data_IF_758523512709
#
_entry.id   IF_758523512709
#
_cell.length_a   1.000
_cell.length_b   1.000
_cell.length_c   1.000
_cell.angle_alpha   90.00
_cell.angle_beta   90.00
_cell.angle_gamma   90.00
#
_symmetry.space_group_name_H-M   'P 1'
#
loop_
_entity.id
_entity.type
_entity.pdbx_description
1 polymer ?
#
# COMPACT_ATOMS: atom_id res chain seq x y z
N UNK A 1 3.86 -9.03 2.26
CA UNK A 1 4.05 -10.31 2.82
C UNK A 1 3.48 -11.03 4.42
N UNK A 2 3.20 -12.21 4.61
CA UNK A 2 2.37 -12.24 5.95
C UNK A 2 3.36 -13.98 6.54
N UNK A 3 3.59 -13.21 8.27
CA UNK A 3 4.44 -14.49 8.39
C UNK A 3 3.82 -15.46 8.64
N UNK A 4 2.21 -15.23 9.11
CA UNK A 4 1.63 -16.56 9.39
C UNK A 4 0.81 -16.98 7.95
N UNK A 5 1.06 -17.00 7.03
CA UNK A 5 0.46 -17.77 6.08
C UNK A 5 1.22 -18.38 5.23
N UNK A 6 1.12 -19.21 4.01
CA UNK A 6 2.23 -19.87 3.13
C UNK A 6 2.74 -18.65 2.01
N UNK A 7 3.67 -18.92 1.95
CA UNK A 7 4.53 -17.54 1.26
C UNK A 7 3.93 -17.92 -0.30
N UNK A 8 3.38 -18.86 -0.74
CA UNK A 8 3.45 -19.34 -1.95
C UNK A 8 1.72 -18.78 -2.56
N UNK A 9 0.77 -20.04 -1.68
CA UNK A 9 -0.63 -19.78 -1.51
C UNK A 9 -1.30 -18.86 -1.44
N UNK A 10 -0.66 -18.70 0.16
CA UNK A 10 -1.14 -17.30 0.86
C UNK A 10 -2.34 -17.99 1.34
N UNK A 11 -3.23 -19.74 1.24
CA UNK A 11 -4.23 -19.83 2.35
C UNK A 11 -4.40 -20.10 3.51
N UNK A 12 -5.22 -19.68 4.26
CA UNK A 12 -5.02 -19.58 5.37
C UNK A 12 -5.48 -21.52 5.86
N UNK A 13 -4.77 -22.35 5.67
CA UNK A 13 -4.64 -23.40 6.49
C UNK A 13 -4.16 -23.16 7.45
N UNK A 14 -5.05 -23.07 8.87
CA UNK A 14 -5.15 -23.10 10.10
C UNK A 14 -3.21 -22.94 10.56
N UNK A 15 -3.22 -21.85 10.93
CA UNK A 15 -1.42 -21.70 11.77
C UNK A 15 -1.06 -22.78 12.27
N UNK A 16 -1.40 -23.99 12.46
CA UNK A 16 -1.24 -24.95 13.20
C UNK A 16 -0.23 -25.72 12.16
N UNK A 17 -0.43 -25.99 11.20
CA UNK A 17 0.10 -27.15 9.87
C UNK A 17 0.93 -25.86 8.70
N UNK A 18 2.04 -24.89 9.39
CA UNK A 18 3.19 -24.37 8.30
C UNK A 18 4.35 -25.00 8.50
N UNK A 19 5.01 -25.26 7.39
CA UNK A 19 6.39 -25.51 7.65
C UNK A 19 7.19 -24.56 7.22
N UNK A 20 8.00 -24.10 8.41
CA UNK A 20 8.89 -23.22 8.70
C UNK A 20 10.05 -23.38 8.09
N UNK A 21 10.54 -22.71 7.13
CA UNK A 21 12.20 -22.71 6.41
C UNK A 21 12.98 -22.80 7.64
N UNK A 22 13.81 -24.23 7.57
CA UNK A 22 14.55 -24.65 8.77
C UNK A 22 15.97 -24.03 9.00
N UNK A 23 16.28 -22.92 8.00
CA UNK A 23 18.03 -22.15 7.90
C UNK A 23 17.21 -21.08 8.62
N UNK A 24 16.47 -20.26 8.07
CA UNK A 24 15.90 -18.36 8.24
C UNK A 24 15.21 -19.19 9.38
N UNK A 25 14.23 -19.69 9.99
CA UNK A 25 13.42 -19.53 10.09
C UNK A 25 12.21 -18.65 10.09
N UNK A 26 12.33 -17.50 9.23
CA UNK A 26 11.49 -16.05 8.98
C UNK A 26 10.43 -16.14 7.87
N UNK A 27 10.45 -17.57 7.03
CA UNK A 27 9.10 -17.88 6.14
C UNK A 27 8.71 -18.97 6.51
N UNK A 28 7.35 -19.20 5.87
CA UNK A 28 6.61 -20.02 6.20
C UNK A 28 5.82 -20.92 4.76
N UNK A 29 5.21 -22.26 4.45
CA UNK A 29 4.69 -22.38 3.90
C UNK A 29 3.85 -23.49 4.00
N UNK A 30 2.77 -23.63 3.40
CA UNK A 30 1.55 -24.75 4.11
C UNK A 30 1.96 -26.32 3.24
N UNK A 31 3.37 -26.68 2.40
CA UNK A 31 3.72 -27.73 2.13
C UNK A 31 4.89 -27.35 1.82
N UNK A 32 5.83 -29.18 2.48
CA UNK A 32 6.84 -29.29 1.29
C UNK A 32 7.59 -28.75 0.16
N UNK A 33 6.07 -29.09 -0.76
CA UNK A 33 5.86 -28.70 -2.01
C UNK A 33 6.15 -27.43 -2.42
N UNK A 34 5.50 -26.68 -1.64
CA UNK A 34 5.46 -25.08 -2.19
C UNK A 34 6.77 -24.44 -1.24
N UNK A 35 7.30 -25.17 0.05
CA UNK A 35 8.60 -24.80 0.27
C UNK A 35 9.88 -25.11 -1.00
N UNK A 36 10.10 -26.03 -1.89
CA UNK A 36 11.30 -26.54 -2.99
C UNK A 36 10.69 -26.05 -3.89
N UNK A 37 9.06 -25.10 -4.28
CA UNK A 37 8.85 -24.17 -5.05
C UNK A 37 9.32 -23.12 -5.24
N UNK A 38 9.29 -22.03 -4.06
CA UNK A 38 9.95 -21.24 -3.67
C UNK A 38 11.84 -21.66 -3.39
N UNK A 39 12.05 -22.80 -3.19
CA UNK A 39 13.42 -22.85 -3.08
C UNK A 39 14.46 -21.80 -3.57
N UNK A 40 14.29 -22.41 -5.23
CA UNK A 40 15.52 -21.20 -6.23
C UNK A 40 15.91 -19.73 -5.92
N UNK A 41 14.46 -19.40 -5.67
CA UNK A 41 14.68 -18.05 -5.36
C UNK A 41 14.78 -17.62 -3.69
N UNK A 42 14.38 -17.97 -2.99
CA UNK A 42 15.03 -17.88 -1.55
C UNK A 42 16.44 -18.03 -1.23
N UNK A 43 16.87 -19.19 -1.66
CA UNK A 43 18.26 -19.70 -1.57
C UNK A 43 19.23 -18.84 -1.20
N UNK A 44 19.39 -18.29 -2.19
CA UNK A 44 20.56 -16.84 -1.65
C UNK A 44 20.37 -16.01 -0.66
N UNK A 45 19.21 -15.52 -0.60
CA UNK A 45 18.92 -14.83 0.84
C UNK A 45 18.97 -15.53 2.06
N UNK A 46 18.18 -16.66 1.84
CA UNK A 46 18.23 -17.57 3.45
C UNK A 46 19.90 -17.52 3.96
N UNK A 47 20.95 -18.37 2.72
CA UNK A 47 21.52 -18.40 2.81
C UNK A 47 22.60 -16.92 3.62
N UNK A 48 22.49 -15.82 3.34
CA UNK A 48 23.08 -14.16 3.81
C UNK A 48 22.51 -14.61 4.96
N UNK A 49 21.23 -14.62 5.33
CA UNK A 49 20.40 -14.86 6.80
C UNK A 49 20.89 -15.65 7.15
N UNK A 50 20.99 -16.69 7.44
CA UNK A 50 21.49 -17.76 7.81
C UNK A 50 22.95 -17.51 8.40
N UNK A 51 24.00 -17.21 7.75
CA UNK A 51 25.35 -16.60 7.79
C UNK A 51 25.56 -15.66 9.88
N UNK A 52 24.61 -14.82 9.68
CA UNK A 52 24.16 -13.88 10.15
C UNK A 52 23.24 -14.38 11.46
N UNK A 53 22.80 -15.02 11.38
CA UNK A 53 21.93 -16.00 12.47
C UNK A 53 22.95 -17.00 13.37
N UNK A 54 24.00 -17.83 12.46
CA UNK A 54 25.23 -18.40 12.74
C UNK A 54 26.00 -17.54 14.09
N UNK A 55 26.10 -15.87 13.81
CA UNK A 55 26.86 -15.43 14.24
C UNK A 55 26.35 -14.84 15.90
N UNK A 56 24.40 -14.72 15.50
CA UNK A 56 24.34 -14.15 16.79
C UNK A 56 22.95 -14.97 17.03
N UNK A 57 23.17 -16.57 17.87
CA UNK A 57 22.39 -17.32 18.42
C UNK A 57 21.36 -17.31 18.75
N UNK A 58 21.31 -16.03 19.76
CA UNK A 58 20.54 -15.76 20.72
C UNK A 58 19.41 -14.53 19.73
N UNK A 59 19.62 -14.55 19.02
CA UNK A 59 18.59 -13.05 18.13
C UNK A 59 16.99 -13.31 18.22
N UNK A 60 16.57 -15.08 17.90
CA UNK A 60 15.26 -15.00 17.91
C UNK A 60 14.37 -15.18 19.49
N UNK A 61 15.75 -15.60 20.77
CA UNK A 61 15.21 -15.64 21.73
C UNK A 61 15.30 -13.99 22.41
N UNK A 62 16.23 -12.94 22.09
CA UNK A 62 16.36 -11.81 22.81
C UNK A 62 14.69 -11.06 22.61
N UNK A 63 14.99 -10.39 23.65
CA UNK A 63 13.52 -9.33 23.53
C UNK A 63 13.69 -7.81 23.50
N UNK A 64 13.24 -7.11 22.35
CA UNK A 64 13.26 -5.88 22.61
C UNK A 64 12.29 -5.05 22.54
N UNK A 65 12.21 -3.90 22.74
CA UNK A 65 11.52 -2.57 23.06
C UNK A 65 11.25 -2.66 21.50
N UNK A 66 10.50 -1.51 21.25
CA UNK A 66 9.84 -1.63 19.75
C UNK A 66 10.81 -0.90 19.07
N UNK A 67 11.61 0.44 19.67
CA UNK A 67 12.76 1.33 18.80
C UNK A 67 13.82 0.11 18.43
N UNK A 68 14.21 -0.22 19.45
CA UNK A 68 15.38 -1.40 19.41
C UNK A 68 15.52 -2.66 18.69
N UNK A 69 13.92 -3.00 18.39
CA UNK A 69 13.26 -3.55 17.38
C UNK A 69 13.53 -2.99 16.15
N UNK A 70 13.51 -1.72 15.88
CA UNK A 70 13.14 -1.67 14.43
C UNK A 70 14.58 -1.30 14.01
N UNK A 71 15.13 -0.67 14.60
CA UNK A 71 16.90 -0.56 14.50
C UNK A 71 17.30 -2.28 13.95
N UNK A 72 16.85 -2.62 14.64
CA UNK A 72 17.87 -4.09 14.80
C UNK A 72 17.55 -4.69 13.20
N UNK A 73 16.06 -4.99 13.19
CA UNK A 73 15.29 -5.08 12.29
C UNK A 73 16.08 -4.74 10.68
N UNK A 74 16.19 -3.56 10.92
CA UNK A 74 16.85 -2.32 9.78
C UNK A 74 18.43 -2.59 9.55
N UNK A 75 18.65 -2.55 10.67
CA UNK A 75 20.93 -3.24 10.64
C UNK A 75 21.09 -4.81 9.99
N UNK A 76 19.75 -5.54 10.40
CA UNK A 76 19.86 -7.16 9.63
C UNK A 76 19.33 -6.73 8.13
N UNK A 77 18.43 -6.04 8.05
CA UNK A 77 17.86 -6.16 6.68
C UNK A 77 19.23 -5.48 5.50
N UNK A 78 20.07 -4.28 6.14
CA UNK A 78 21.18 -3.88 5.24
C UNK A 78 22.33 -4.58 5.18
N UNK A 79 22.43 -5.75 6.42
CA UNK A 79 23.90 -6.79 6.71
C UNK A 79 23.55 -7.38 5.01
N UNK A 80 22.33 -8.27 5.19
CA UNK A 80 22.04 -9.02 4.39
C UNK A 80 22.23 -8.54 3.34
N UNK A 81 21.57 -7.50 2.67
CA UNK A 81 21.92 -6.71 1.43
C UNK A 81 22.99 -6.36 1.13
N UNK A 82 23.98 -5.90 1.95
CA UNK A 82 25.78 -5.93 1.94
C UNK A 82 26.28 -7.34 1.18
N UNK A 83 26.06 -8.27 1.88
CA UNK A 83 26.42 -9.96 1.95
C UNK A 83 25.79 -10.25 0.33
N UNK A 84 24.38 -10.25 -0.07
CA UNK A 84 23.76 -10.40 -1.03
C UNK A 84 24.63 -9.47 -2.53
N UNK A 85 25.15 -8.49 -2.04
CA UNK A 85 25.97 -7.64 -3.07
C UNK A 85 24.46 -7.24 -4.16
N UNK A 86 23.35 -7.35 -3.62
CA UNK A 86 22.23 -6.67 -4.43
C UNK A 86 21.17 -5.72 -3.76
N UNK A 87 20.30 -5.23 -4.30
CA UNK A 87 18.90 -4.77 -3.75
C UNK A 87 18.39 -5.79 -3.54
N UNK A 88 17.42 -5.88 -2.27
CA UNK A 88 16.55 -7.00 -1.54
C UNK A 88 15.14 -6.58 -2.59
N UNK A 89 14.47 -7.63 -2.94
CA UNK A 89 13.45 -7.63 -3.55
C UNK A 89 12.36 -7.05 -2.75
N UNK A 90 11.28 -6.63 -3.01
CA UNK A 90 10.38 -6.26 -1.87
C UNK A 90 9.45 -7.37 -1.04
N UNK A 91 9.66 -8.79 -1.11
CA UNK A 91 9.03 -9.50 0.12
C UNK A 91 9.97 -9.61 0.75
N UNK A 92 11.31 -9.65 0.36
CA UNK A 92 12.46 -9.70 1.04
C UNK A 92 12.83 -8.65 2.00
N UNK A 93 12.33 -7.44 1.93
CA UNK A 93 12.93 -6.89 2.84
C UNK A 93 10.85 -6.17 4.03
N UNK A 94 10.48 -7.22 3.13
CA UNK A 94 8.77 -7.18 4.02
C UNK A 94 9.30 -8.39 5.01
N UNK A 95 9.94 -9.44 4.82
CA UNK A 95 10.65 -10.02 6.04
C UNK A 95 10.80 -10.01 6.99
N UNK A 96 11.75 -8.36 6.98
CA UNK A 96 12.25 -7.74 8.14
C UNK A 96 11.60 -6.96 8.72
N UNK A 97 10.35 -6.33 7.76
CA UNK A 97 9.25 -5.21 8.18
C UNK A 97 8.09 -6.17 9.03
N UNK A 98 8.07 -7.16 8.51
CA UNK A 98 6.87 -8.15 9.07
C UNK A 98 6.67 -9.30 9.59
N UNK A 99 8.38 -9.19 10.30
CA UNK A 99 8.76 -10.48 10.82
C UNK A 99 7.91 -10.80 12.04
N UNK A 100 7.55 -12.07 12.24
CA UNK A 100 7.41 -13.06 13.17
C UNK A 100 7.81 -12.75 14.65
N UNK A 101 6.84 -12.05 15.45
CA UNK A 101 7.47 -11.84 16.69
C UNK A 101 6.43 -11.39 17.63
N UNK A 102 6.77 -11.78 19.33
CA UNK A 102 5.71 -10.98 20.21
C UNK A 102 5.52 -9.70 19.59
N UNK A 103 3.83 -9.39 19.73
CA UNK A 103 3.61 -7.96 19.89
C UNK A 103 4.19 -6.91 20.18
N UNK A 104 4.63 -7.80 21.56
CA UNK A 104 4.80 -6.44 22.89
C UNK A 104 6.49 -6.95 23.14
N UNK A 105 6.82 -7.71 23.09
CA UNK A 105 8.62 -7.70 23.69
C UNK A 105 9.41 -8.70 22.31
N UNK A 106 8.65 -8.36 20.92
CA UNK A 106 9.49 -8.95 20.06
C UNK A 106 10.50 -10.01 19.59
N UNK A 107 10.18 -10.89 20.92
CA UNK A 107 10.61 -11.95 20.53
C UNK A 107 10.25 -12.90 19.47
N UNK A 108 11.06 -14.15 18.83
CA UNK A 108 10.38 -14.65 17.55
C UNK A 108 10.76 -15.85 17.80
N UNK A 109 11.12 -16.75 19.22
CA UNK A 109 10.17 -18.30 19.69
C UNK A 109 9.13 -18.26 20.24
N UNK A 110 9.02 -19.60 20.50
CA UNK A 110 7.91 -19.54 21.70
C UNK A 110 6.60 -18.69 21.54
N UNK A 111 6.13 -18.54 20.15
CA UNK A 111 4.94 -17.83 19.53
C UNK A 111 3.45 -18.36 19.45
N UNK A 112 2.58 -17.94 19.48
CA UNK A 112 1.03 -17.93 19.00
C UNK A 112 0.62 -16.92 18.13
N UNK A 113 -0.21 -17.09 17.58
CA UNK A 113 -0.94 -16.29 16.72
C UNK A 113 -2.66 -15.90 16.96
N UNK A 114 -2.89 -14.84 17.19
CA UNK A 114 -4.38 -14.75 16.67
C UNK A 114 -5.18 -15.18 15.60
N UNK A 115 -5.82 -16.35 15.76
CA UNK A 115 -6.50 -17.00 14.65
C UNK A 115 -7.34 -16.24 13.56
N UNK A 116 -8.13 -14.94 14.76
CA UNK A 116 -9.30 -14.80 13.93
C UNK A 116 -8.97 -13.52 12.91
N UNK A 117 -7.25 -12.81 13.08
CA UNK A 117 -6.63 -12.23 12.04
C UNK A 117 -5.41 -12.45 11.57
N UNK A 118 -5.04 -13.11 11.78
CA UNK A 118 -3.49 -14.30 11.21
C UNK A 118 -2.86 -13.33 11.13
N UNK A 119 -2.16 -11.80 11.87
CA UNK A 119 -1.71 -10.97 11.55
C UNK A 119 -0.96 -10.51 12.70
N UNK A 120 -0.85 -10.79 13.77
CA UNK A 120 -0.61 -10.71 15.14
C UNK A 120 0.13 -12.04 16.01
N UNK A 121 1.09 -11.91 16.90
CA UNK A 121 1.49 -13.05 17.34
C UNK A 121 1.83 -12.63 18.70
N UNK A 122 1.98 -13.38 19.91
CA UNK A 122 2.16 -13.16 21.31
C UNK A 122 2.94 -14.90 22.04
N UNK A 123 3.96 -13.94 22.87
CA UNK A 123 4.09 -15.38 23.60
C UNK A 123 3.62 -15.64 25.20
N UNK A 124 3.93 -16.95 25.53
CA UNK A 124 3.12 -17.26 26.27
C UNK A 124 2.59 -16.23 27.78
N UNK A 125 3.93 -15.58 28.29
CA UNK A 125 4.28 -14.46 28.90
C UNK A 125 3.05 -13.56 28.49
N UNK A 126 3.24 -12.95 27.49
CA UNK A 126 2.06 -11.94 26.85
C UNK A 126 1.04 -11.91 26.85
N UNK A 127 0.25 -13.00 27.06
CA UNK A 127 -1.16 -13.49 26.64
C UNK A 127 -2.27 -12.64 27.03
N UNK A 128 -2.04 -12.84 28.31
CA UNK A 128 -3.25 -11.43 28.89
C UNK A 128 -3.07 -10.20 27.96
N UNK A 129 -1.78 -9.60 28.10
CA UNK A 129 -1.79 -8.30 27.77
C UNK A 129 -2.26 -8.34 26.61
N UNK A 130 -1.50 -9.39 25.60
CA UNK A 130 -1.87 -9.46 24.18
C UNK A 130 -3.45 -9.06 23.78
N UNK A 131 -4.34 -10.25 25.14
CA UNK A 131 -5.78 -10.24 25.00
C UNK A 131 -6.16 -8.38 25.14
N UNK A 132 -5.71 -7.76 25.80
CA UNK A 132 -6.28 -6.74 26.41
C UNK A 132 -5.76 -5.53 24.90
N UNK A 133 -4.48 -5.56 24.68
CA UNK A 133 -4.05 -4.45 23.88
C UNK A 133 -4.61 -4.66 21.93
N UNK A 134 -4.85 -6.51 21.90
CA UNK A 134 -5.06 -6.64 20.61
C UNK A 134 -6.45 -6.17 20.09
N UNK A 135 -7.56 -6.95 20.94
CA UNK A 135 -8.77 -6.81 21.03
C UNK A 135 -9.45 -5.65 19.71
N UNK A 136 -9.28 -4.40 20.54
CA UNK A 136 -9.54 -3.32 19.56
C UNK A 136 -8.68 -2.87 18.43
N UNK A 137 -7.64 -3.87 17.42
CA UNK A 137 -7.33 -3.63 16.14
C UNK A 137 -7.55 -4.72 15.19
N UNK A 138 -7.87 -6.07 16.44
CA UNK A 138 -8.38 -7.62 15.49
C UNK A 138 -8.88 -7.62 14.80
N UNK A 139 -10.02 -6.78 14.38
CA UNK A 139 -10.99 -6.76 13.43
C UNK A 139 -10.54 -5.91 12.32
N UNK A 140 -9.82 -5.05 12.49
CA UNK A 140 -9.13 -3.95 11.82
C UNK A 140 -7.77 -4.77 11.00
N UNK A 141 -7.15 -5.54 11.51
CA UNK A 141 -6.03 -6.50 10.86
C UNK A 141 -6.57 -7.86 9.87
N UNK A 142 -7.80 -8.29 10.87
CA UNK A 142 -8.60 -9.46 9.48
C UNK A 142 -9.04 -8.57 8.93
N UNK A 143 -9.70 -7.11 8.48
CA UNK A 143 -10.16 -6.34 7.26
C UNK A 143 -9.06 -6.12 6.49
N UNK A 144 -8.34 -5.62 7.15
CA UNK A 144 -6.84 -5.20 6.13
C UNK A 144 -6.16 -6.39 5.52
N UNK A 145 -6.38 -8.05 5.86
CA UNK A 145 -6.30 -9.01 5.43
C UNK A 145 -6.87 -9.37 4.56
N UNK A 146 -7.77 -9.31 4.48
CA UNK A 146 -9.03 -9.64 3.61
C UNK A 146 -9.08 -8.55 2.23
N UNK A 147 -8.31 -7.40 2.59
CA UNK A 147 -8.82 -6.47 1.65
C UNK A 147 -7.54 -6.82 0.87
N UNK A 148 -5.85 -7.42 1.38
CA UNK A 148 -5.01 -7.69 0.54
C UNK A 148 -5.27 -9.18 -0.45
N UNK A 149 -6.27 -9.75 0.23
CA UNK A 149 -6.05 -10.92 -1.03
C UNK A 149 -7.49 -10.52 -2.17
N UNK A 150 -8.36 -9.96 -1.89
CA UNK A 150 -9.44 -9.40 -2.36
C UNK A 150 -8.81 -8.46 -3.95
N UNK A 151 -8.06 -7.58 -3.28
CA UNK A 151 -7.32 -7.00 -4.07
C UNK A 151 -6.60 -7.05 -5.66
N UNK A 152 -5.65 -8.11 -4.82
CA UNK A 152 -5.48 -9.16 -6.31
C UNK A 152 -6.55 -9.54 -7.17
N UNK A 153 -7.87 -10.02 -6.38
CA UNK A 153 -8.74 -10.69 -7.41
C UNK A 153 -9.93 -9.49 -8.25
N UNK A 154 -9.39 -8.48 -7.75
CA UNK A 154 -10.45 -7.26 -8.15
C UNK A 154 -9.89 -6.48 -9.39
N UNK A 155 -8.40 -6.72 -9.47
CA UNK A 155 -7.61 -5.61 -10.08
C UNK A 155 -7.49 -5.55 -11.53
N UNK A 156 -8.32 -6.76 -12.43
CA UNK A 156 -9.15 -6.54 -13.66
C UNK A 156 -10.38 -6.45 -13.84
N UNK A 157 -11.29 -6.06 -12.70
CA UNK A 157 -12.89 -6.25 -12.60
C UNK A 157 -13.15 -5.23 -12.84
N UNK A 158 -12.54 -4.42 -11.95
CA UNK A 158 -12.88 -2.76 -11.08
C UNK A 158 -13.36 -1.82 -12.13
N UNK A 159 -14.79 -1.77 -13.03
CA UNK A 159 -14.36 -0.70 -14.20
C UNK A 159 -15.14 0.93 -13.92
N UNK A 160 -13.68 1.73 -13.02
CA UNK A 160 -13.87 2.63 -12.23
C UNK A 160 -14.98 3.49 -13.17
N UNK A 161 -14.77 3.61 -14.54
CA UNK A 161 -16.07 4.14 -16.01
C UNK A 161 -17.52 4.67 -15.18
N UNK A 162 -17.48 3.47 -14.10
CA UNK A 162 -19.43 3.16 -13.77
C UNK A 162 -19.34 4.54 -13.29
N UNK A 163 -18.95 4.66 -12.30
CA UNK A 163 -19.11 5.54 -11.01
C UNK A 163 -19.26 7.03 -10.76
N UNK A 164 -18.91 8.43 -11.69
CA UNK A 164 -18.40 9.28 -11.58
C UNK A 164 -19.59 9.71 -12.60
N UNK A 165 -20.40 8.98 -12.99
CA UNK A 165 -21.91 9.72 -14.12
C UNK A 165 -22.24 10.89 -13.54
N UNK A 166 -23.02 10.89 -12.46
CA UNK A 166 -23.82 11.01 -11.40
C UNK A 166 -22.81 12.15 -10.43
N UNK A 167 -21.66 12.47 -10.13
CA UNK A 167 -20.84 12.98 -9.24
C UNK A 167 -20.27 14.15 -9.80
N UNK A 168 -20.67 15.44 -9.21
CA UNK A 168 -21.14 15.41 -7.66
C UNK A 168 -22.61 15.88 -7.68
N UNK A 169 -23.27 15.66 -7.12
CA UNK A 169 -24.83 15.97 -6.78
C UNK A 169 -24.91 17.07 -5.73
N UNK A 170 -25.66 18.24 -5.58
CA UNK A 170 -25.91 18.85 -4.62
C UNK A 170 -26.61 18.19 -3.98
N UNK A 171 -27.43 17.47 -4.20
CA UNK A 171 -28.88 16.75 -3.12
C UNK A 171 -28.09 15.55 -2.67
N UNK A 172 -26.85 15.27 -2.98
CA UNK A 172 -25.83 13.61 -2.16
C UNK A 172 -25.15 14.62 -1.61
N UNK A 173 -24.97 15.48 -0.75
CA UNK A 173 -23.51 16.19 -0.10
C UNK A 173 -23.07 15.01 0.84
N UNK A 174 -21.59 15.04 0.94
CA UNK A 174 -20.54 14.75 1.52
C UNK A 174 -19.71 15.05 2.42
N UNK A 175 -19.26 14.42 3.53
CA UNK A 175 -18.39 15.45 4.25
C UNK A 175 -16.83 14.28 5.01
N UNK A 176 -17.08 13.02 4.85
CA UNK A 176 -15.88 12.17 4.88
C UNK A 176 -15.83 11.19 3.78
N UNK A 177 -14.97 10.15 3.74
CA UNK A 177 -15.16 8.97 3.45
C UNK A 177 -16.34 8.21 3.25
N UNK A 178 -17.02 8.49 4.20
CA UNK A 178 -17.83 7.00 4.58
C UNK A 178 -19.55 7.53 3.89
N UNK A 179 -19.46 8.70 4.25
CA UNK A 179 -20.59 9.67 3.45
C UNK A 179 -20.69 9.40 2.04
N UNK A 180 -19.22 9.83 0.71
CA UNK A 180 -19.02 9.62 -0.14
C UNK A 180 -18.87 8.25 -0.41
N UNK A 181 -18.62 7.26 0.02
CA UNK A 181 -19.10 5.81 -0.55
C UNK A 181 -20.76 5.60 -0.39
N UNK A 182 -21.37 5.84 0.44
CA UNK A 182 -22.70 5.76 1.09
C UNK A 182 -23.25 6.49 0.21
N UNK A 183 -23.15 7.49 -0.89
CA UNK A 183 -23.99 8.38 -1.83
C UNK A 183 -23.85 8.07 -3.21
N UNK A 184 -22.42 7.96 -3.06
CA UNK A 184 -21.82 7.62 -4.85
C UNK A 184 -21.12 6.56 -5.25
N UNK A 185 -21.19 5.53 -4.02
CA UNK A 185 -20.49 4.09 -4.36
C UNK A 185 -21.69 3.10 -4.81
N UNK A 186 -22.37 3.41 -3.40
CA UNK A 186 -23.49 2.48 -3.08
C UNK A 186 -24.84 3.08 -3.07
N UNK A 187 -25.93 2.18 -2.62
CA UNK A 187 -27.27 2.54 -3.03
C UNK A 187 -27.89 1.77 -1.47
N UNK A 188 -26.98 0.98 -0.91
CA UNK A 188 -27.94 0.41 0.52
C UNK A 188 -26.68 0.63 1.43
N UNK A 189 -26.55 0.85 2.72
CA UNK A 189 -26.02 1.79 4.02
C UNK A 189 -25.47 0.54 4.47
N UNK A 190 -25.99 -1.00 4.55
CA UNK A 190 -25.90 -1.70 5.89
C UNK A 190 -24.68 -2.05 6.21
N UNK A 191 -24.00 -2.17 5.37
CA UNK A 191 -22.79 -2.97 5.78
C UNK A 191 -21.12 -2.46 4.18
N UNK A 192 -20.16 -2.62 4.77
CA UNK A 192 -19.16 -2.50 3.92
C UNK A 192 -18.82 -3.65 3.07
N UNK A 193 -18.72 -3.81 1.65
CA UNK A 193 -17.89 -4.80 0.84
C UNK A 193 -16.52 -4.52 0.52
N UNK A 194 -15.86 -5.07 0.56
CA UNK A 194 -14.49 -5.01 0.10
C UNK A 194 -14.21 -4.30 -1.10
N UNK A 195 -14.62 -3.98 -1.98
CA UNK A 195 -14.47 -2.86 -2.84
C UNK A 195 -14.67 -1.59 -2.59
N UNK A 196 -16.07 -1.43 -1.93
CA UNK A 196 -16.09 -0.28 -0.89
C UNK A 196 -14.78 0.67 -0.15
N UNK A 197 -14.00 -0.03 0.55
CA UNK A 197 -12.97 0.06 1.05
C UNK A 197 -11.94 0.33 0.22
N UNK A 198 -11.75 -0.99 -1.38
CA UNK A 198 -10.43 -0.38 -2.08
C UNK A 198 -11.13 0.70 -2.83
N UNK A 199 -12.54 1.98 -3.16
CA UNK A 199 -12.84 2.53 -3.89
C UNK A 199 -12.39 3.78 -2.76
N UNK A 200 -11.98 3.71 -1.87
CA UNK A 200 -11.81 5.06 -0.82
C UNK A 200 -10.26 4.73 -0.99
N UNK A 201 -9.51 4.11 -0.86
CA UNK A 201 -8.02 3.75 -1.12
C UNK A 201 -7.66 4.76 -2.36
N UNK A 202 -8.68 4.48 -3.32
CA UNK A 202 -8.30 5.04 -4.54
C UNK A 202 -8.43 6.85 -4.99
N UNK A 203 -10.13 6.61 -4.30
CA UNK A 203 -10.58 8.01 -3.77
C UNK A 203 -9.30 9.04 -3.58
N UNK A 204 -8.91 8.66 -2.46
CA UNK A 204 -8.45 9.25 -1.17
C UNK A 204 -7.27 10.33 -1.70
N UNK A 205 -6.65 9.95 -2.77
CA UNK A 205 -5.88 10.97 -3.05
C UNK A 205 -6.28 12.40 -4.00
N UNK A 206 -6.77 12.06 -4.61
CA UNK A 206 -7.65 13.23 -5.22
C UNK A 206 -8.68 14.39 -4.65
N UNK A 207 -9.35 13.08 -4.02
CA UNK A 207 -10.17 14.17 -2.75
C UNK A 207 -9.19 14.70 -1.44
N UNK A 208 -8.26 14.14 -1.20
CA UNK A 208 -7.49 15.30 0.05
C UNK A 208 -6.59 16.66 -1.53
N UNK A 209 -6.15 16.44 -2.07
CA UNK A 209 -5.91 17.64 -3.22
C UNK A 209 -6.79 18.31 -3.10
N UNK A 210 -8.12 17.87 -3.42
CA UNK A 210 -9.34 18.82 -3.31
C UNK A 210 -9.81 19.33 -2.35
N UNK A 211 -9.62 18.67 -1.29
CA UNK A 211 -9.80 19.33 -0.13
C UNK A 211 -8.49 20.38 0.62
N UNK A 212 -7.03 19.86 0.19
CA UNK A 212 -6.36 20.97 0.71
C UNK A 212 -6.45 21.89 -0.28
N UNK A 213 -7.02 22.32 -1.25
CA UNK A 213 -7.47 23.21 -2.36
C UNK A 213 -8.59 24.37 -1.81
N UNK A 214 -9.47 23.70 -1.43
CA UNK A 214 -10.49 24.16 -0.74
C UNK A 214 -10.55 25.19 0.87
N UNK A 215 -9.62 24.13 1.64
CA UNK A 215 -9.33 24.47 2.50
C UNK A 215 -8.58 25.92 2.77
N UNK A 216 -7.33 25.49 2.12
CA UNK A 216 -6.23 26.69 1.81
C UNK A 216 -7.16 27.97 0.61
N UNK A 217 -8.60 28.06 0.54
CA UNK A 217 -8.85 29.01 -0.32
C UNK A 217 -8.17 29.27 -1.47
N UNK A 218 -7.71 28.43 -2.27
CA UNK A 218 -6.62 28.70 -3.50
C UNK A 218 -7.37 28.59 -4.34
N UNK A 219 -8.58 27.86 -4.63
CA UNK A 219 -9.63 28.13 -5.11
C UNK A 219 -9.93 29.82 -5.88
N UNK A 220 -9.61 30.57 -5.16
CA UNK A 220 -9.62 32.00 -5.56
C UNK A 220 -9.00 32.73 -5.99
N UNK A 221 -7.16 32.32 -5.70
CA UNK A 221 -6.24 32.83 -5.58
C UNK A 221 -5.28 32.00 -7.24
N UNK A 222 -5.56 30.80 -7.64
CA UNK A 222 -5.42 30.03 -8.48
C UNK A 222 -6.21 29.95 -9.87
N UNK A 223 -4.73 30.82 -10.21
CA UNK A 223 -5.63 31.04 -11.61
C UNK A 223 -6.08 29.52 -12.14
N UNK A 224 -6.98 28.75 -12.02
CA UNK A 224 -7.21 27.53 -12.73
C UNK A 224 -7.69 27.51 -14.22
N UNK A 225 -6.45 27.54 -14.65
CA UNK A 225 -6.62 27.82 -16.29
C UNK A 225 -7.28 25.99 -17.10
N UNK A 226 -7.74 26.23 -18.38
CA UNK A 226 -8.16 24.93 -18.89
C UNK A 226 -6.89 23.74 -19.00
N UNK A 227 -6.08 24.05 -18.48
CA UNK A 227 -5.22 23.25 -18.32
C UNK A 227 -4.47 23.34 -16.87
N UNK A 228 -4.33 22.14 -16.05
CA UNK A 228 -4.04 21.78 -14.97
C UNK A 228 -3.25 20.82 -14.52
N UNK A 229 -1.67 21.01 -13.94
CA UNK A 229 -0.62 20.06 -14.06
C UNK A 229 -0.49 19.95 -12.68
N UNK A 230 -0.17 18.01 -12.08
CA UNK A 230 -0.26 18.05 -10.35
C UNK A 230 0.86 17.03 -10.79
N UNK A 231 2.21 17.64 -9.79
CA UNK A 231 3.48 17.04 -9.66
C UNK A 231 3.29 15.87 -8.52
N UNK A 232 2.79 14.36 -8.83
CA UNK A 232 3.25 13.30 -7.05
C UNK A 232 4.28 13.36 -7.03
N UNK A 233 4.52 13.20 -5.86
CA UNK A 233 6.00 13.07 -5.69
C UNK A 233 6.55 11.77 -4.89
N UNK A 234 7.63 11.15 -5.34
CA UNK A 234 7.77 10.00 -4.03
C UNK A 234 6.69 8.78 -5.06
N UNK A 235 6.14 8.79 -6.20
CA UNK A 235 4.85 8.22 -6.18
C UNK A 235 5.53 6.44 -6.70
N UNK A 236 4.75 5.88 -6.20
CA UNK A 236 4.79 4.50 -6.61
C UNK A 236 4.28 3.54 -7.76
N UNK A 237 4.67 2.62 -8.14
CA UNK A 237 4.10 1.81 -9.07
C UNK A 237 2.66 1.65 -8.57
N UNK A 238 2.08 1.14 -7.36
CA UNK A 238 0.86 0.98 -6.91
C UNK A 238 -0.26 1.61 -6.65
N UNK A 239 0.06 3.08 -7.43
CA UNK A 239 -0.65 4.39 -7.45
C UNK A 239 -1.30 4.13 -9.18
N UNK A 240 -1.07 2.71 -9.92
CA UNK A 240 -1.69 3.15 -10.78
C UNK A 240 -2.62 2.33 -11.44
N UNK A 241 -3.41 2.03 -10.20
CA UNK A 241 -4.83 1.31 -10.19
C UNK A 241 -5.81 2.43 -9.70
N UNK A 242 -5.52 3.26 -8.60
CA UNK A 242 -6.25 4.34 -8.36
C UNK A 242 -6.50 5.48 -9.36
N UNK A 243 -5.58 5.38 -10.70
CA UNK A 243 -5.22 6.61 -11.57
C UNK A 243 -6.92 7.06 -11.67
N UNK A 244 -7.73 6.06 -12.56
CA UNK A 244 -9.02 6.83 -12.87
C UNK A 244 -9.76 7.32 -11.97
N UNK A 245 -9.57 7.26 -10.20
CA UNK A 245 -10.53 8.16 -9.86
C UNK A 245 -10.06 9.41 -9.31
N UNK A 246 -8.55 9.88 -10.11
CA UNK A 246 -8.53 11.39 -10.34
C UNK A 246 -9.23 12.03 -11.36
N UNK A 247 -10.23 11.36 -12.14
CA UNK A 247 -11.17 12.04 -12.86
C UNK A 247 -12.23 12.63 -12.01
N UNK A 248 -12.49 12.31 -10.69
CA UNK A 248 -13.04 12.94 -9.77
C UNK A 248 -12.80 14.68 -9.87
N UNK A 249 -11.55 15.05 -9.72
CA UNK A 249 -10.96 16.26 -9.85
C UNK A 249 -11.85 17.12 -11.35
N UNK A 250 -11.34 16.67 -12.50
CA UNK A 250 -12.40 17.15 -13.60
C UNK A 250 -13.98 17.27 -13.18
N UNK A 251 -14.82 16.60 -12.32
CA UNK A 251 -16.21 16.89 -11.91
C UNK A 251 -16.35 17.91 -10.67
N UNK A 252 -14.95 18.33 -9.69
CA UNK A 252 -15.21 18.90 -8.66
C UNK A 252 -14.87 20.24 -9.13
N UNK A 253 -13.98 20.44 -9.91
CA UNK A 253 -13.45 21.75 -10.57
C UNK A 253 -13.65 22.01 -12.15
N UNK A 254 -14.73 22.27 -12.18
CA UNK A 254 -15.45 22.49 -14.25
C UNK A 254 -14.46 22.95 -14.59
N UNK A 255 -13.81 24.54 -14.44
CA UNK A 255 -12.80 25.02 -15.18
C UNK A 255 -12.10 24.34 -15.74
N UNK A 256 -11.01 22.49 -15.15
CA UNK A 256 -10.29 22.36 -15.74
C UNK A 256 -10.65 21.21 -16.91
N UNK A 257 -9.83 21.98 -18.01
CA UNK A 257 -10.08 20.79 -19.15
C UNK A 257 -9.29 19.74 -19.51
N UNK A 258 -7.95 20.00 -19.16
CA UNK A 258 -6.83 18.77 -19.26
C UNK A 258 -6.10 18.70 -17.84
N UNK A 259 -6.46 17.95 -17.58
CA UNK A 259 -5.87 17.10 -16.14
C UNK A 259 -4.31 16.50 -16.54
N UNK A 260 -3.21 16.61 -15.70
CA UNK A 260 -1.99 16.11 -16.17
C UNK A 260 -1.79 15.94 -14.77
N UNK A 261 -1.63 14.75 -14.53
CA UNK A 261 -1.16 14.17 -13.67
C UNK A 261 0.40 12.97 -13.81
N UNK A 262 1.87 13.66 -13.29
CA UNK A 262 3.26 13.83 -13.47
C UNK A 262 3.22 12.77 -12.53
N UNK A 263 3.67 11.55 -12.13
CA UNK A 263 3.93 10.45 -11.15
C UNK A 263 5.87 10.54 -11.44
N UNK A 264 5.96 11.32 -10.39
CA UNK A 264 8.08 11.20 -9.93
C UNK A 264 7.95 10.31 -9.10
N UNK A 265 8.92 9.25 -9.50
CA UNK A 265 9.62 8.54 -8.57
C UNK A 265 10.72 7.58 -9.53
N UNK A 266 11.88 7.16 -8.19
CA UNK A 266 12.85 6.45 -9.15
C UNK A 266 12.01 4.80 -9.19
N UNK A 267 11.32 4.17 -8.51
CA UNK A 267 10.59 2.84 -8.80
C UNK A 267 9.97 2.92 -9.61
N UNK A 268 9.37 4.02 -10.69
CA UNK A 268 8.39 3.67 -11.97
C UNK A 268 8.91 3.10 -12.97
N UNK A 269 8.23 3.05 -13.97
CA UNK A 269 8.31 2.67 -15.20
C UNK A 269 8.28 3.76 -16.79
N UNK A 270 8.98 4.69 -16.60
CA UNK A 270 9.00 5.58 -17.95
C UNK A 270 7.81 5.17 -19.03
N UNK A 271 6.40 6.28 -18.77
CA UNK A 271 5.56 5.72 -19.90
C UNK A 271 4.49 7.12 -20.13
N UNK A 272 3.29 7.64 -20.93
CA UNK A 272 2.70 8.28 -21.07
C UNK A 272 1.13 7.05 -21.39
N UNK A 273 -0.07 7.31 -20.65
CA UNK A 273 -0.97 7.32 -20.32
C UNK A 273 -2.04 7.95 -20.56
N UNK A 274 -2.97 7.82 -21.65
CA UNK A 274 -4.14 8.72 -21.39
C UNK A 274 -5.32 7.99 -21.00
N UNK A 275 -6.54 8.03 -20.13
CA UNK A 275 -7.69 7.45 -19.83
C UNK A 275 -9.12 7.73 -20.07
N UNK A 276 -9.89 6.80 -20.19
CA UNK A 276 -11.02 6.57 -21.09
C UNK A 276 -11.84 7.17 -20.03
N UNK A 277 -12.39 8.72 -19.94
CA UNK A 277 -13.08 9.42 -18.89
C UNK A 277 -14.49 9.28 -19.33
N UNK A 278 -15.23 9.05 -18.06
CA UNK A 278 -16.90 9.56 -18.04
C UNK A 278 -17.44 9.78 -19.73
N UNK A 279 -18.76 9.51 -19.63
CA UNK A 279 -19.19 10.10 -20.66
C UNK A 279 -19.68 12.11 -20.42
N UNK A 280 -20.05 12.09 -19.08
CA UNK A 280 -19.98 13.35 -18.79
C UNK A 280 -18.85 14.37 -19.28
N UNK A 281 -17.92 13.88 -18.83
CA UNK A 281 -16.27 14.41 -19.19
C UNK A 281 -16.15 14.36 -20.92
N UNK A 282 -16.28 13.62 -21.25
CA UNK A 282 -16.25 13.30 -22.66
C UNK A 282 -16.88 14.28 -23.42
N UNK A 283 -18.55 14.26 -23.27
CA UNK A 283 -18.98 15.27 -23.68
C UNK A 283 -18.48 16.72 -23.49
N UNK A 284 -18.09 17.46 -21.90
CA UNK A 284 -17.09 18.39 -21.87
C UNK A 284 -15.77 18.56 -22.45
N UNK A 285 -15.43 17.82 -23.47
CA UNK A 285 -14.08 17.58 -24.13
C UNK A 285 -13.25 17.86 -23.09
N UNK A 286 -12.68 17.06 -22.12
CA UNK A 286 -11.95 16.96 -21.09
C UNK A 286 -11.25 15.93 -20.95
N UNK A 287 -10.51 16.08 -20.91
CA UNK A 287 -8.74 15.30 -20.69
C UNK A 287 -8.38 15.03 -19.40
N UNK A 288 -7.90 13.70 -19.79
CA UNK A 288 -6.83 13.21 -18.04
C UNK A 288 -5.82 12.54 -18.69
N UNK A 289 -4.23 12.86 -18.43
CA UNK A 289 -3.64 12.39 -18.91
C UNK A 289 -2.27 12.09 -17.51
N UNK A 290 -1.64 10.92 -18.08
CA UNK A 290 -0.39 10.59 -17.05
C UNK A 290 0.43 10.04 -17.94
N UNK A 291 1.51 11.30 -17.05
CA UNK A 291 3.20 11.02 -17.18
C UNK A 291 3.50 10.47 -16.22
N UNK A 292 4.31 9.24 -16.54
CA UNK A 292 5.84 8.47 -15.25
C UNK A 292 6.93 8.94 -15.56
N UNK A 293 7.53 9.84 -15.00
CA UNK A 293 9.18 9.70 -14.35
C UNK A 293 9.67 9.21 -13.31
N UNK A 294 10.95 8.23 -14.18
CA UNK A 294 11.28 7.07 -13.47
C UNK A 294 12.58 8.10 -12.71
N UNK A 295 12.66 8.90 -12.15
CA UNK A 295 13.47 9.66 -11.25
C UNK A 295 13.27 10.68 -10.10
N UNK A 296 13.94 11.06 -9.43
CA UNK A 296 13.49 11.82 -8.34
C UNK A 296 13.05 13.53 -8.95
N UNK A 297 12.50 14.01 -7.97
CA UNK A 297 12.03 15.39 -8.35
C UNK A 297 13.23 16.76 -8.36
N UNK A 298 14.34 16.23 -7.82
CA UNK A 298 15.68 17.30 -8.58
C UNK A 298 16.19 16.65 -10.05
N UNK A 299 15.80 15.93 -10.61
CA UNK A 299 16.21 15.27 -11.68
C UNK A 299 14.94 16.24 -12.72
N UNK A 300 14.03 15.72 -12.10
CA UNK A 300 13.06 16.16 -13.03
C UNK A 300 12.99 17.41 -13.17
N UNK A 301 13.27 18.54 -12.38
CA UNK A 301 13.34 19.74 -12.23
C UNK A 301 14.24 20.22 -13.58
N UNK A 302 15.70 19.45 -13.76
CA UNK A 302 16.36 20.02 -14.90
C UNK A 302 16.40 19.31 -16.35
N UNK A 303 15.22 18.10 -16.06
CA UNK A 303 14.72 17.40 -17.07
C UNK A 303 14.46 18.34 -18.58
N UNK A 304 14.80 18.21 -20.22
CA UNK A 304 14.00 18.89 -20.42
C UNK A 304 12.46 18.96 -21.19
N UNK A 305 11.88 17.51 -20.63
CA UNK A 305 10.25 17.33 -20.23
C UNK A 305 9.50 18.11 -19.31
N UNK A 306 10.60 19.25 -18.69
CA UNK A 306 9.65 19.29 -17.41
C UNK A 306 8.73 20.46 -17.72
N UNK A 307 7.53 19.82 -17.31
CA UNK A 307 6.23 20.69 -17.40
C UNK A 307 6.10 21.61 -15.94
N UNK A 308 5.98 23.00 -15.88
CA UNK A 308 5.60 23.89 -14.57
C UNK A 308 4.38 23.36 -14.14
N UNK A 309 4.54 22.38 -12.85
CA UNK A 309 3.12 22.70 -12.20
C UNK A 309 2.59 23.59 -11.62
N UNK A 310 1.33 23.45 -11.80
CA UNK A 310 0.20 23.91 -11.02
C UNK A 310 -0.01 23.52 -9.25
N UNK A 311 0.49 22.32 -9.04
CA UNK A 311 0.28 21.63 -7.26
C UNK A 311 1.51 20.97 -7.32
N UNK A 312 1.89 20.88 -6.20
CA UNK A 312 2.84 19.86 -6.39
C UNK A 312 2.69 18.78 -4.73
N UNK A 313 2.44 17.61 -4.54
CA UNK A 313 2.01 17.08 -3.72
C UNK A 313 2.70 15.89 -3.39
N UNK A 314 3.32 15.40 -2.38
CA UNK A 314 3.56 13.98 -1.91
C UNK A 314 2.54 13.42 -0.64
N UNK A 315 2.15 12.13 -0.87
CA UNK A 315 1.28 11.86 -0.27
C UNK A 315 1.88 11.16 1.28
N UNK A 316 3.14 10.31 0.76
CA UNK A 316 3.62 9.66 1.31
C UNK A 316 5.21 9.51 1.57
N UNK A 317 5.15 11.03 1.16
CA UNK A 317 6.98 11.66 0.69
C UNK A 317 7.69 11.89 2.34
N UNK A 318 8.72 10.69 2.49
CA UNK A 318 9.77 11.32 3.56
C UNK A 318 10.40 12.50 2.88
N UNK A 319 10.43 13.32 3.65
CA UNK A 319 10.70 14.89 3.43
C UNK A 319 12.63 14.64 3.72
#
# INVERSE_FOLDING_TARGET
FHPNLCHICKEKRGVVRLVTCNRCFMISYCSEDHKKLHFPQHRKFCTALEKFLKDDPKWFTRRFTRDEWYKAQSQLCVSVAIDLRRILEKYEIQMFIFARSCLICHQQTGLYSCIKCLSADYCLEHKEQFGQQHYSICDLLKLWLKLEFSNFEYRSIIPLKLKFMIFPDSNKPFNDMATFVTQYIREDARQWHTLDYIYTDYASGPMTIFYGIKETKLLNFLEIGPIYIIHVIDAKDVDRQSLPAWEILLHLIPKIKVLIIVMIGRELQEKLDTHDLCYCCCCNRKKLIYEFCAMSYSEYLSNPIYGKANLIVGFHATL
#
